data_IF_641508705875
#
_entry.id   IF_641508705875
#
_cell.length_a   1.000
_cell.length_b   1.000
_cell.length_c   1.000
_cell.angle_alpha   90.00
_cell.angle_beta   90.00
_cell.angle_gamma   90.00
#
_symmetry.space_group_name_H-M   'P 1'
#
loop_
_entity.id
_entity.type
_entity.pdbx_description
1 polymer ?
#
# COMPACT_ATOMS: atom_id res chain seq x y z
N UNK A 1 -1.61 9.39 10.58
CA UNK A 1 -0.73 9.60 11.71
C UNK A 1 0.35 8.81 10.88
N UNK A 2 -0.26 7.53 10.09
CA UNK A 2 0.65 6.71 9.36
C UNK A 2 1.84 7.15 8.19
N UNK A 3 0.91 7.94 7.63
CA UNK A 3 1.54 9.04 6.60
C UNK A 3 2.87 9.81 7.01
N UNK A 4 2.62 10.34 8.22
CA UNK A 4 3.57 11.47 8.97
C UNK A 4 4.97 10.33 9.50
N UNK A 5 4.31 8.91 10.07
CA UNK A 5 5.34 8.24 10.62
C UNK A 5 6.20 7.97 9.44
N UNK A 6 5.62 6.89 8.25
CA UNK A 6 6.71 7.00 7.10
C UNK A 6 7.06 7.83 6.31
N UNK A 7 6.94 9.30 6.59
CA UNK A 7 7.39 9.55 6.02
C UNK A 7 8.80 10.34 6.98
N UNK A 8 8.84 10.59 8.10
CA UNK A 8 9.52 10.89 8.91
C UNK A 8 10.84 9.66 9.38
N UNK A 9 10.55 8.05 8.85
CA UNK A 9 10.93 7.04 8.57
C UNK A 9 12.02 8.06 7.03
N UNK A 10 11.78 7.84 6.25
CA UNK A 10 12.09 8.31 5.08
C UNK A 10 13.01 9.60 5.29
N UNK A 11 12.58 10.50 5.83
CA UNK A 11 13.43 11.82 5.76
C UNK A 11 14.86 11.87 7.25
N UNK A 12 14.71 10.83 7.83
CA UNK A 12 15.83 10.27 9.28
C UNK A 12 17.06 9.61 8.29
N UNK A 13 16.41 8.21 7.25
CA UNK A 13 17.54 7.72 6.56
C UNK A 13 17.93 8.32 5.26
N UNK A 14 16.98 9.51 5.00
CA UNK A 14 17.90 10.19 3.70
C UNK A 14 18.65 11.34 4.38
N UNK A 15 18.70 11.60 5.58
CA UNK A 15 19.61 12.79 6.08
C UNK A 15 20.93 11.71 7.02
N UNK A 16 20.85 10.51 6.76
CA UNK A 16 21.90 10.00 7.19
C UNK A 16 21.80 9.35 8.51
N UNK A 17 20.52 9.40 9.30
CA UNK A 17 20.30 9.63 10.72
C UNK A 17 20.46 7.37 10.66
N UNK A 18 20.45 6.78 12.14
CA UNK A 18 20.24 7.83 13.07
C UNK A 18 21.31 8.64 13.96
N UNK A 19 21.02 9.55 14.69
CA UNK A 19 21.80 10.44 15.42
C UNK A 19 21.92 9.97 17.08
N UNK A 20 23.29 9.91 17.15
CA UNK A 20 23.52 9.38 18.66
C UNK A 20 23.97 10.36 19.40
N UNK A 21 24.47 11.50 19.25
CA UNK A 21 24.99 12.92 19.74
C UNK A 21 24.12 13.81 19.68
N UNK A 22 23.94 14.81 20.49
CA UNK A 22 22.86 16.19 20.61
C UNK A 22 23.02 16.98 19.59
N UNK A 23 24.26 17.35 19.20
CA UNK A 23 24.87 18.12 17.66
C UNK A 23 24.30 17.40 16.16
N UNK A 24 24.02 16.09 16.22
CA UNK A 24 23.79 15.34 15.21
C UNK A 24 22.22 15.70 15.36
N UNK A 25 21.80 14.95 16.51
CA UNK A 25 20.56 14.92 16.37
C UNK A 25 19.83 16.20 16.11
N UNK A 26 20.46 17.34 16.31
CA UNK A 26 19.56 18.39 16.38
C UNK A 26 20.24 19.03 14.60
N UNK A 27 20.75 18.82 13.84
CA UNK A 27 20.72 18.68 13.00
C UNK A 27 19.74 18.26 12.01
N UNK A 28 19.86 16.71 12.37
CA UNK A 28 18.97 16.15 11.69
C UNK A 28 17.27 16.40 12.29
N UNK A 29 17.28 17.05 13.39
CA UNK A 29 15.88 17.26 13.35
C UNK A 29 15.42 18.40 12.88
N UNK A 30 16.55 19.44 12.18
CA UNK A 30 16.00 20.39 11.50
C UNK A 30 15.79 20.43 9.98
N UNK A 31 16.55 19.41 9.34
CA UNK A 31 16.15 18.89 8.18
C UNK A 31 15.18 17.90 7.97
N UNK A 32 14.55 16.98 9.05
CA UNK A 32 13.53 16.45 8.65
C UNK A 32 12.42 17.46 8.89
N UNK A 33 12.54 18.49 9.86
CA UNK A 33 11.39 19.31 10.22
C UNK A 33 10.98 19.94 8.91
N UNK A 34 11.59 20.77 8.54
CA UNK A 34 11.79 21.44 7.21
C UNK A 34 10.90 20.33 6.41
N UNK A 35 11.35 19.36 5.79
CA UNK A 35 10.14 18.40 4.86
C UNK A 35 9.37 17.98 5.14
N UNK A 36 9.17 17.50 6.56
CA UNK A 36 8.15 16.68 6.70
C UNK A 36 6.76 16.59 6.26
N UNK A 37 6.27 18.08 6.65
CA UNK A 37 4.99 18.29 6.25
C UNK A 37 4.73 18.18 4.75
N UNK A 38 5.54 18.54 3.71
CA UNK A 38 5.48 18.32 2.36
C UNK A 38 5.79 16.88 1.95
N UNK A 39 6.54 16.21 2.49
CA UNK A 39 6.55 15.00 2.23
C UNK A 39 4.97 14.09 2.67
N UNK A 40 4.45 14.60 4.05
CA UNK A 40 3.26 13.60 4.42
C UNK A 40 2.43 13.99 3.41
N UNK A 41 1.82 15.55 3.20
CA UNK A 41 0.97 15.92 1.96
C UNK A 41 1.53 15.12 1.17
N UNK A 42 2.49 14.77 0.02
CA UNK A 42 2.30 14.14 -1.10
C UNK A 42 2.40 12.68 -0.89
N UNK A 43 2.41 12.13 0.29
CA UNK A 43 2.86 10.88 0.75
C UNK A 43 0.97 10.04 0.77
N UNK A 44 -0.09 11.52 1.20
CA UNK A 44 -1.24 10.99 1.72
C UNK A 44 -2.12 11.17 0.10
N UNK A 45 -1.16 11.72 -0.53
CA UNK A 45 -1.93 11.89 -2.39
C UNK A 45 -1.76 10.50 -3.14
N UNK A 46 -0.56 9.92 -2.94
CA UNK A 46 -0.06 8.41 -3.21
C UNK A 46 -0.77 7.19 -2.09
N UNK A 47 -1.47 7.18 -1.34
CA UNK A 47 -1.89 6.48 -0.73
C UNK A 47 -3.49 6.64 -0.53
N UNK A 48 -4.00 7.59 -1.15
CA UNK A 48 -5.35 7.77 -1.30
C UNK A 48 -5.44 7.47 -3.12
N UNK A 49 -4.65 7.09 -3.56
CA UNK A 49 -4.43 6.29 -5.08
C UNK A 49 -5.01 4.44 -4.56
N UNK A 50 -3.42 4.33 -3.58
CA UNK A 50 -3.71 2.85 -3.20
C UNK A 50 -5.16 2.78 -2.71
N UNK A 51 -5.24 3.50 -1.66
CA UNK A 51 -6.65 3.10 -1.28
C UNK A 51 -8.27 2.63 -2.41
N UNK A 52 -7.83 4.03 -3.38
CA UNK A 52 -8.75 3.81 -4.59
C UNK A 52 -8.60 2.69 -5.22
N UNK A 53 -7.88 2.00 -5.60
CA UNK A 53 -7.46 0.44 -6.17
C UNK A 53 -7.72 -0.16 -5.22
N UNK A 54 -7.33 -0.35 -3.91
CA UNK A 54 -8.08 -1.34 -3.07
C UNK A 54 -9.43 -1.78 -3.34
N UNK A 55 -10.38 -0.35 -3.15
CA UNK A 55 -11.61 -0.43 -2.66
C UNK A 55 -11.76 -0.61 -4.30
N UNK A 56 -11.58 -0.60 -5.33
CA UNK A 56 -11.80 -1.26 -6.53
C UNK A 56 -11.90 -2.79 -6.27
N UNK A 57 -10.37 -3.36 -6.00
CA UNK A 57 -10.76 -4.53 -5.74
C UNK A 57 -11.69 -5.28 -4.76
N UNK A 58 -11.77 -4.52 -3.77
CA UNK A 58 -13.15 -4.89 -2.51
C UNK A 58 -14.17 -4.99 -3.14
N UNK A 59 -14.79 -3.95 -4.31
CA UNK A 59 -16.33 -3.72 -4.81
C UNK A 59 -16.25 -5.16 -5.62
N UNK A 60 -15.27 -5.30 -6.33
CA UNK A 60 -15.03 -6.52 -7.52
C UNK A 60 -15.71 -7.78 -6.80
N UNK A 61 -14.41 -8.23 -5.73
CA UNK A 61 -14.75 -9.12 -4.82
C UNK A 61 -16.42 -9.68 -4.35
N UNK A 62 -16.95 -8.77 -3.61
CA UNK A 62 -18.16 -8.71 -3.40
C UNK A 62 -19.08 -8.69 -4.52
N UNK A 63 -18.94 -8.31 -6.21
CA UNK A 63 -19.33 -8.65 -6.94
C UNK A 63 -19.73 -10.05 -7.47
N UNK A 64 -18.32 -10.91 -6.97
CA UNK A 64 -17.87 -11.99 -7.59
C UNK A 64 -18.50 -13.52 -7.22
N UNK A 65 -20.23 -13.66 -7.31
CA UNK A 65 -20.71 -14.55 -6.43
C UNK A 65 -20.99 -15.93 -7.21
N UNK A 66 -19.98 -16.47 -7.36
CA UNK A 66 -19.94 -18.13 -8.25
C UNK A 66 -19.35 -18.83 -6.95
N UNK A 67 -20.41 -20.21 -6.42
CA UNK A 67 -19.85 -21.46 -5.82
C UNK A 67 -18.63 -21.74 -6.37
N UNK A 68 -18.25 -21.88 -7.43
CA UNK A 68 -16.87 -22.77 -8.22
C UNK A 68 -15.85 -21.73 -8.19
N UNK A 69 -16.23 -20.19 -7.28
CA UNK A 69 -14.95 -19.38 -7.22
C UNK A 69 -14.57 -18.90 -5.76
N UNK A 70 -15.28 -19.97 -5.23
CA UNK A 70 -15.26 -19.69 -3.71
C UNK A 70 -13.80 -19.46 -2.98
N UNK A 71 -13.11 -20.61 -3.60
CA UNK A 71 -11.37 -20.85 -3.24
C UNK A 71 -10.50 -19.52 -3.65
N UNK A 72 -10.46 -19.06 -5.33
CA UNK A 72 -10.29 -17.94 -5.70
C UNK A 72 -9.92 -16.61 -5.16
N UNK A 73 -11.94 -16.56 -4.91
CA UNK A 73 -12.44 -15.46 -4.03
C UNK A 73 -11.69 -14.90 -2.61
N UNK A 74 -10.99 -15.74 -2.16
CA UNK A 74 -11.09 -16.42 -0.63
C UNK A 74 -9.74 -16.05 -0.36
N UNK A 75 -8.40 -16.65 -1.76
CA UNK A 75 -7.39 -16.36 -2.01
C UNK A 75 -7.06 -14.96 -2.07
N UNK A 76 -8.17 -14.20 -3.36
CA UNK A 76 -7.56 -12.34 -3.04
C UNK A 76 -8.06 -11.91 -1.72
N UNK A 77 -8.91 -12.18 -1.34
CA UNK A 77 -9.27 -11.37 -0.10
C UNK A 77 -8.29 -11.26 0.61
N UNK A 78 -7.77 -13.00 1.42
CA UNK A 78 -6.72 -12.97 1.57
C UNK A 78 -5.37 -11.85 1.88
N UNK A 79 -4.93 -11.78 0.22
CA UNK A 79 -4.27 -11.20 -0.90
C UNK A 79 -4.43 -9.83 0.14
N UNK A 80 -5.54 -9.27 0.07
CA UNK A 80 -5.91 -8.03 0.14
C UNK A 80 -5.85 -7.51 1.42
N UNK A 81 -6.03 -8.14 2.21
CA UNK A 81 -6.45 -7.90 3.69
C UNK A 81 -4.45 -7.86 4.07
N UNK A 82 -3.44 -8.69 3.67
CA UNK A 82 -1.96 -9.14 3.76
C UNK A 82 -1.40 -7.42 3.25
N UNK A 83 -2.09 -7.11 2.31
CA UNK A 83 -1.58 -5.81 1.32
C UNK A 83 -1.84 -4.39 1.68
N UNK A 84 -2.91 -4.71 2.36
CA UNK A 84 -3.35 -3.01 2.87
C UNK A 84 -3.94 -3.15 4.40
N UNK A 85 -3.15 -3.28 5.65
CA UNK A 85 -3.01 -3.61 6.90
C UNK A 85 -3.32 -2.51 7.39
N UNK A 86 -3.43 -2.04 8.80
CA UNK A 86 -3.62 -1.07 9.49
C UNK A 86 -1.77 -1.10 9.53
N UNK A 87 -1.52 0.92 9.54
CA UNK A 87 -0.19 0.81 9.52
C UNK A 87 0.48 0.36 8.23
N UNK A 88 -0.15 -0.35 6.73
CA UNK A 88 0.39 -0.39 5.45
C UNK A 88 1.30 0.39 5.15
N UNK A 89 1.32 1.76 5.59
CA UNK A 89 2.20 3.12 4.92
C UNK A 89 3.91 2.85 5.52
N UNK A 90 3.48 3.01 6.98
CA UNK A 90 5.08 2.74 7.37
C UNK A 90 5.89 1.61 7.13
N UNK A 91 5.02 -0.01 7.46
CA UNK A 91 5.10 -1.29 7.26
C UNK A 91 5.97 -1.14 5.83
N UNK A 92 4.81 -1.27 4.96
CA UNK A 92 5.30 -0.56 3.24
C UNK A 92 6.93 -0.03 3.15
N UNK A 93 6.83 1.09 3.93
CA UNK A 93 7.93 2.51 3.64
C UNK A 93 7.40 3.40 1.80
N UNK A 94 7.69 3.81 2.00
CA UNK A 94 7.77 5.17 1.18
C UNK A 94 8.25 4.77 -0.32
N UNK A 95 9.21 4.41 -0.45
CA UNK A 95 10.04 3.57 -1.71
C UNK A 95 9.26 2.51 -2.41
N UNK A 96 8.63 1.55 -1.68
CA UNK A 96 7.80 0.45 -2.08
C UNK A 96 6.47 0.55 -2.06
N UNK A 97 5.61 1.60 -2.14
CA UNK A 97 4.21 2.10 -2.36
C UNK A 97 4.09 1.84 -3.75
N UNK A 98 4.64 2.39 -4.74
CA UNK A 98 4.25 2.12 -5.90
C UNK A 98 4.32 0.61 -6.26
N UNK A 99 4.82 -0.69 -5.74
CA UNK A 99 5.28 -2.07 -5.79
C UNK A 99 3.52 -2.42 -5.35
N UNK A 100 3.26 -1.70 -4.00
CA UNK A 100 2.02 -2.08 -3.60
C UNK A 100 0.79 -1.77 -4.78
N UNK A 101 0.78 -0.49 -5.03
CA UNK A 101 -0.02 -0.28 -6.66
C UNK A 101 -0.04 -1.62 -7.49
N UNK A 102 1.05 -1.29 -7.75
CA UNK A 102 1.54 -2.39 -8.68
C UNK A 102 1.06 -4.68 -8.37
N UNK A 103 0.56 -4.69 -7.48
CA UNK A 103 0.42 -5.88 -6.64
C UNK A 103 -1.51 -5.51 -6.57
N UNK A 104 -2.07 -4.43 -6.17
CA UNK A 104 -3.44 -3.98 -6.39
C UNK A 104 -3.96 -4.00 -8.17
N UNK A 105 -3.29 -3.88 -8.99
CA UNK A 105 -3.90 -4.17 -10.30
C UNK A 105 -3.45 -5.31 -10.75
N UNK A 106 -2.60 -5.92 -10.22
CA UNK A 106 -2.48 -7.18 -10.57
C UNK A 106 -3.65 -8.13 -9.95
N UNK A 107 -4.15 -7.72 -8.84
CA UNK A 107 -5.38 -8.39 -8.31
C UNK A 107 -6.49 -8.03 -8.95
N UNK A 108 -6.63 -6.86 -8.68
CA UNK A 108 -7.81 -5.98 -9.92
C UNK A 108 -8.15 -7.53 -11.60
N UNK A 109 -7.19 -7.05 -12.44
CA UNK A 109 -6.80 -7.68 -13.12
C UNK A 109 -7.01 -9.56 -13.25
N UNK A 110 -6.91 -9.76 -12.15
CA UNK A 110 -6.98 -11.82 -11.92
C UNK A 110 -8.72 -11.47 -11.72
N UNK A 111 -8.92 -10.80 -10.53
CA UNK A 111 -10.89 -10.37 -10.34
C UNK A 111 -11.16 -10.40 -11.87
N UNK A 112 -10.77 -9.41 -12.44
CA UNK A 112 -11.53 -9.44 -13.79
C UNK A 112 -11.78 -10.48 -15.36
N UNK A 113 -10.75 -11.51 -15.03
CA UNK A 113 -10.20 -12.58 -15.57
C UNK A 113 -11.24 -13.82 -15.06
N UNK A 114 -11.58 -14.05 -14.11
CA UNK A 114 -12.08 -14.60 -13.34
C UNK A 114 -13.55 -15.48 -13.87
N UNK A 115 -14.38 -14.32 -14.31
CA UNK A 115 -16.11 -15.04 -14.63
C UNK A 115 -15.93 -15.65 -16.22
N UNK A 116 -14.74 -15.14 -17.04
CA UNK A 116 -14.23 -15.97 -17.87
C UNK A 116 -13.30 -16.69 -18.58
N UNK A 117 -12.72 -17.57 -16.94
CA UNK A 117 -11.75 -18.60 -16.97
C UNK A 117 -12.73 -19.80 -16.59
N UNK A 118 -13.86 -19.56 -15.65
CA UNK A 118 -15.06 -20.35 -15.44
C UNK A 118 -15.39 -21.27 -17.01
N UNK A 119 -15.51 -20.32 -17.84
CA UNK A 119 -15.87 -21.10 -18.83
C UNK A 119 -15.23 -21.36 -19.91
N UNK A 120 -14.02 -21.55 -19.49
CA UNK A 120 -13.01 -22.47 -20.68
C UNK A 120 -12.49 -23.17 -20.24
N UNK A 121 -12.63 -23.66 -18.56
CA UNK A 121 -12.33 -25.07 -17.74
C UNK A 121 -13.45 -25.92 -17.97
N UNK A 122 -14.90 -25.63 -18.20
CA UNK A 122 -15.98 -26.83 -18.52
C UNK A 122 -16.19 -27.16 -19.90
N UNK A 123 -15.09 -26.52 -21.07
CA UNK A 123 -15.45 -27.50 -22.14
C UNK A 123 -13.77 -28.26 -22.22
#
# INVERSE_FOLDING_TARGET
EDCATAAADRLIAAHGGPAWDEKAFRTLYDKVRADLVDLTVRTIDQVQQILAAWQACERRLKSTNSLTLVANVTDVREQLARLVPSGFVTATGLRRLPDLMRYLVAADRRLQQMPTAVQRDTT
#
